data_IF_962639336566
#
_entry.id   IF_962639336566
#
_cell.length_a   1.000
_cell.length_b   1.000
_cell.length_c   1.000
_cell.angle_alpha   90.00
_cell.angle_beta   90.00
_cell.angle_gamma   90.00
#
_symmetry.space_group_name_H-M   'P 1'
#
loop_
_entity.id
_entity.type
_entity.pdbx_description
1 polymer ?
#
# COMPACT_ATOMS: atom_id res chain seq x y z
N UNK A 1 10.46 11.86 14.87
CA UNK A 1 9.23 11.63 15.49
C UNK A 1 8.80 10.46 14.40
N UNK A 2 8.50 9.20 15.15
CA UNK A 2 7.97 7.92 14.03
C UNK A 2 6.62 7.88 14.28
N UNK A 3 5.90 8.22 13.40
CA UNK A 3 4.57 8.13 13.18
C UNK A 3 3.84 6.90 12.88
N UNK A 4 2.35 6.75 13.45
CA UNK A 4 2.02 5.44 13.41
C UNK A 4 2.03 4.23 11.87
N UNK A 5 2.54 5.09 11.32
CA UNK A 5 2.64 4.76 9.23
C UNK A 5 4.53 4.37 9.30
N UNK A 6 5.16 4.75 10.15
CA UNK A 6 6.77 4.79 9.70
C UNK A 6 7.27 3.31 9.47
N UNK A 7 6.29 2.16 9.97
CA UNK A 7 6.55 0.73 9.65
C UNK A 7 5.18 0.13 8.72
N UNK A 8 4.81 0.98 7.91
CA UNK A 8 3.81 0.82 7.00
C UNK A 8 4.52 0.50 6.05
N UNK A 9 3.82 -0.29 5.14
CA UNK A 9 4.07 -0.63 3.62
C UNK A 9 2.56 -0.66 2.76
N UNK A 10 2.32 0.45 1.89
CA UNK A 10 1.43 0.64 0.86
C UNK A 10 1.50 -0.94 -0.38
N UNK A 11 0.30 -1.42 -0.47
CA UNK A 11 0.84 -2.57 -1.73
C UNK A 11 -0.55 -2.49 -2.98
N UNK A 12 0.02 -2.21 -3.80
CA UNK A 12 -0.67 -1.80 -5.05
C UNK A 12 -0.77 -3.53 -5.68
N UNK A 13 -2.24 -4.06 -5.71
CA UNK A 13 -2.07 -4.97 -6.75
C UNK A 13 -3.00 -4.54 -8.23
N UNK A 14 -2.14 -5.25 -8.66
CA UNK A 14 -2.77 -5.06 -10.03
C UNK A 14 -3.02 -3.77 -11.07
N UNK A 15 -2.92 -2.77 -10.29
CA UNK A 15 -3.02 -1.28 -10.98
C UNK A 15 -2.79 -0.96 -12.50
N UNK A 16 -4.58 -0.89 -12.75
CA UNK A 16 -4.64 -0.81 -14.19
C UNK A 16 -4.20 0.83 -15.21
N UNK A 17 -4.21 1.71 -14.16
CA UNK A 17 -4.29 3.45 -14.52
C UNK A 17 -2.62 3.88 -13.94
N UNK A 18 -1.78 4.54 -14.91
CA UNK A 18 -0.81 5.36 -14.19
C UNK A 18 -0.77 6.35 -13.43
N UNK A 19 -2.22 7.04 -13.95
CA UNK A 19 -2.38 8.28 -12.91
C UNK A 19 -2.83 7.95 -11.03
N UNK A 20 -3.36 6.58 -11.37
CA UNK A 20 -3.62 6.01 -9.82
C UNK A 20 -2.26 5.29 -8.98
N UNK A 21 -1.70 5.05 -9.86
CA UNK A 21 -0.48 4.53 -9.50
C UNK A 21 0.36 6.40 -9.14
N UNK A 22 0.45 6.93 -9.41
CA UNK A 22 1.36 8.17 -9.26
C UNK A 22 0.11 9.11 -8.07
N UNK A 23 -0.87 9.29 -8.32
CA UNK A 23 -1.63 9.51 -6.90
C UNK A 23 -1.70 8.99 -5.48
N UNK A 24 -1.50 7.39 -5.47
CA UNK A 24 -1.19 6.66 -4.39
C UNK A 24 0.25 6.99 -3.64
N UNK A 25 1.18 7.00 -4.91
CA UNK A 25 2.59 7.55 -4.89
C UNK A 25 2.56 9.24 -4.02
N UNK A 26 2.35 9.79 -4.17
CA UNK A 26 1.67 11.40 -3.50
C UNK A 26 0.91 10.81 -2.04
N UNK A 27 0.41 10.12 -1.72
CA UNK A 27 -0.47 10.05 -0.75
C UNK A 27 0.23 9.23 0.13
N UNK A 28 1.61 8.52 -0.51
CA UNK A 28 2.96 7.86 0.33
C UNK A 28 3.46 9.03 1.04
N UNK A 29 4.13 10.26 0.08
CA UNK A 29 5.03 10.84 0.31
C UNK A 29 4.45 12.14 1.50
N UNK A 30 3.45 12.72 1.56
CA UNK A 30 2.11 13.49 2.26
C UNK A 30 2.19 12.47 3.58
N UNK A 31 1.97 11.36 3.77
CA UNK A 31 2.06 10.44 4.99
C UNK A 31 3.32 9.81 5.59
N UNK A 32 4.35 10.49 4.75
CA UNK A 32 5.53 9.61 4.99
C UNK A 32 5.80 8.22 5.04
N UNK A 33 5.04 7.57 4.68
CA UNK A 33 5.27 6.14 4.00
C UNK A 33 6.66 6.00 2.83
N UNK A 34 7.05 5.39 3.03
CA UNK A 34 8.62 5.48 2.62
C UNK A 34 8.76 3.37 1.43
N UNK A 35 7.20 2.98 2.21
CA UNK A 35 7.72 1.61 1.40
C UNK A 35 5.89 1.34 0.56
N UNK A 36 6.34 1.60 -0.76
CA UNK A 36 5.14 1.53 -1.66
C UNK A 36 5.95 -0.19 -2.43
N UNK A 37 4.86 -1.03 -2.77
CA UNK A 37 5.44 -2.18 -3.45
C UNK A 37 4.16 -2.11 -4.40
N UNK A 38 4.65 -2.69 -5.64
CA UNK A 38 3.20 -2.97 -7.11
C UNK A 38 3.35 -4.76 -7.07
N UNK A 39 2.12 -4.73 -6.98
CA UNK A 39 2.02 -6.40 -7.29
C UNK A 39 1.20 -6.76 -8.71
N UNK A 40 2.07 -7.17 -9.95
CA UNK A 40 1.44 -7.21 -10.93
C UNK A 40 1.05 -6.25 -11.76
N UNK A 41 1.63 -4.79 -12.08
CA UNK A 41 0.91 -3.69 -12.04
C UNK A 41 0.44 -4.23 -13.90
N UNK A 42 -0.70 -3.88 -14.12
CA UNK A 42 -1.42 -3.66 -15.20
C UNK A 42 -1.44 -2.48 -16.49
N UNK A 43 -0.27 -1.90 -15.81
CA UNK A 43 0.05 -0.61 -16.25
C UNK A 43 1.43 -0.38 -16.85
N UNK A 44 1.52 0.72 -17.69
CA UNK A 44 2.96 1.16 -17.73
C UNK A 44 3.38 2.53 -15.93
N UNK A 45 4.63 1.67 -15.59
CA UNK A 45 4.96 2.43 -14.47
C UNK A 45 5.88 3.59 -14.55
N UNK A 46 6.63 3.89 -15.49
CA UNK A 46 7.55 4.96 -15.43
C UNK A 46 7.10 5.30 -17.06
N UNK A 47 5.96 6.44 -17.17
CA UNK A 47 4.81 6.93 -17.86
C UNK A 47 4.78 8.78 -17.55
N UNK A 48 4.69 9.56 -18.53
CA UNK A 48 4.68 11.02 -17.98
C UNK A 48 3.48 11.13 -17.00
N UNK A 49 1.95 10.33 -16.78
CA UNK A 49 1.17 10.51 -16.50
C UNK A 49 1.24 9.99 -15.02
N UNK A 50 2.04 9.28 -14.51
CA UNK A 50 2.68 8.77 -13.57
C UNK A 50 3.44 9.28 -12.59
N UNK A 51 4.81 10.28 -13.50
CA UNK A 51 5.38 10.96 -12.93
C UNK A 51 4.63 12.41 -12.55
N UNK A 52 3.67 12.39 -13.32
CA UNK A 52 2.77 13.84 -13.08
C UNK A 52 1.91 13.86 -11.97
N UNK A 53 1.34 13.02 -11.94
CA UNK A 53 0.45 12.66 -10.76
C UNK A 53 1.37 12.28 -9.16
N UNK A 54 2.11 11.83 -9.48
CA UNK A 54 3.26 11.24 -7.84
C UNK A 54 4.00 13.20 -7.51
N UNK A 55 3.77 13.83 -8.45
CA UNK A 55 4.37 14.74 -8.01
C UNK A 55 6.02 14.90 -7.27
N UNK A 56 6.23 15.36 -6.23
CA UNK A 56 7.61 14.76 -5.15
C UNK A 56 7.75 13.38 -5.09
N UNK A 57 7.03 12.70 -4.90
CA UNK A 57 7.13 11.63 -4.63
C UNK A 57 7.50 10.65 -6.21
N UNK A 58 7.91 10.95 -7.24
CA UNK A 58 8.30 10.41 -8.31
C UNK A 58 8.98 9.30 -8.26
N UNK A 59 10.18 10.09 -7.65
CA UNK A 59 11.43 8.93 -6.77
C UNK A 59 10.62 7.88 -6.32
N UNK A 60 9.66 7.56 -5.24
CA UNK A 60 9.17 6.70 -4.71
C UNK A 60 8.52 5.57 -5.32
N UNK A 61 8.26 5.83 -6.09
CA UNK A 61 6.84 5.08 -7.69
C UNK A 61 8.04 4.35 -8.27
N UNK A 62 9.22 5.49 -9.17
CA UNK A 62 9.94 4.52 -9.94
C UNK A 62 10.56 3.75 -9.55
N UNK A 63 11.45 3.74 -7.89
CA UNK A 63 12.23 2.52 -7.33
C UNK A 63 11.08 1.66 -6.98
N UNK A 64 9.69 1.89 -6.92
CA UNK A 64 8.97 0.48 -5.74
C UNK A 64 9.29 -0.51 -6.29
N UNK A 65 9.18 -1.72 -5.48
CA UNK A 65 9.49 -3.50 -5.76
C UNK A 65 8.48 -3.68 -6.66
N UNK A 66 8.66 -3.90 -8.01
CA UNK A 66 7.42 -5.10 -8.14
C UNK A 66 7.80 -7.01 -7.64
N UNK A 67 6.48 -7.22 -7.69
CA UNK A 67 6.29 -8.42 -7.24
C UNK A 67 5.68 -9.66 -8.13
N UNK A 68 5.46 -10.41 -7.85
CA UNK A 68 4.93 -11.48 -9.05
C UNK A 68 3.50 -11.76 -8.60
N UNK A 69 3.28 -11.88 -7.33
CA UNK A 69 2.32 -12.34 -6.28
C UNK A 69 2.17 -11.43 -5.09
N UNK A 70 1.18 -11.57 -4.24
CA UNK A 70 0.33 -10.96 -3.35
C UNK A 70 0.86 -11.45 -1.82
N UNK A 71 1.44 -13.00 -2.27
CA UNK A 71 2.25 -13.38 -0.66
C UNK A 71 4.16 -13.12 -0.64
N UNK A 72 4.36 -12.85 -1.60
CA UNK A 72 5.99 -12.45 -1.78
C UNK A 72 6.08 -10.53 -1.30
N UNK A 73 4.77 -10.23 -2.04
CA UNK A 73 4.22 -8.54 -1.51
C UNK A 73 4.57 -8.49 0.35
N UNK A 74 4.11 -9.60 1.11
CA UNK A 74 3.86 -9.52 2.65
C UNK A 74 4.36 -10.03 3.27
N UNK A 75 5.06 -11.16 2.64
CA UNK A 75 6.31 -11.95 2.96
C UNK A 75 6.86 -11.87 4.73
N UNK A 76 7.24 -10.14 4.42
CA UNK A 76 8.06 -9.18 5.58
C UNK A 76 6.96 -8.97 6.45
N UNK A 77 5.75 -9.15 6.56
CA UNK A 77 4.63 -8.13 7.30
C UNK A 77 4.64 -8.78 8.21
N UNK A 78 3.92 -8.31 9.69
CA UNK A 78 3.26 -9.24 10.19
C UNK A 78 1.83 -9.08 10.57
N UNK A 79 1.80 -8.46 9.91
CA UNK A 79 0.03 -8.06 9.53
C UNK A 79 -0.44 -7.46 8.09
N UNK A 80 -1.53 -7.90 7.40
CA UNK A 80 -1.73 -7.00 6.67
C UNK A 80 -3.53 -7.18 6.58
N UNK A 81 -3.88 -5.42 6.23
CA UNK A 81 -5.53 -5.12 5.99
C UNK A 81 -5.53 -4.81 4.55
N UNK A 82 -6.32 -5.61 3.67
CA UNK A 82 -6.99 -5.56 2.29
C UNK A 82 -8.40 -4.46 2.73
N UNK A 83 -8.33 -3.69 1.47
CA UNK A 83 -9.02 -2.88 1.63
C UNK A 83 -10.44 -3.14 0.39
N UNK A 84 -11.81 -2.87 1.05
CA UNK A 84 -12.54 -3.55 0.34
C UNK A 84 -13.75 -2.45 0.17
N UNK A 85 -14.18 -2.35 -1.02
CA UNK A 85 -16.01 -1.50 -0.84
C UNK A 85 -16.91 -2.03 -0.40
N UNK A 86 -16.78 -3.59 0.29
CA UNK A 86 -18.16 -4.11 0.80
C UNK A 86 -17.38 -5.00 1.94
N UNK A 87 -17.59 -5.41 2.76
CA UNK A 87 -17.52 -6.25 3.85
C UNK A 87 -16.59 -8.08 3.31
N UNK A 88 -16.10 -8.35 3.39
CA UNK A 88 -15.52 -9.91 2.58
C UNK A 88 -15.50 -10.51 3.18
N UNK A 89 -16.08 -10.52 5.20
CA UNK A 89 -15.63 -11.24 6.25
C UNK A 89 -15.40 -13.01 5.94
N UNK A 90 -16.54 -13.58 5.58
CA UNK A 90 -16.65 -14.64 4.86
C UNK A 90 -15.33 -15.39 3.97
N UNK A 91 -14.67 -14.66 3.16
CA UNK A 91 -13.71 -14.85 2.15
C UNK A 91 -12.09 -14.30 2.51
N UNK A 92 -12.23 -13.13 3.35
CA UNK A 92 -10.64 -13.05 4.11
C UNK A 92 -10.66 -12.39 5.32
N UNK A 93 -11.35 -12.86 6.24
CA UNK A 93 -11.08 -12.73 7.36
C UNK A 93 -11.93 -11.53 8.12
N UNK A 94 -11.87 -11.25 9.33
CA UNK A 94 -12.32 -10.08 10.38
C UNK A 94 -12.26 -8.77 9.57
N UNK A 95 -13.86 -8.41 9.29
CA UNK A 95 -14.16 -7.33 8.60
C UNK A 95 -14.11 -6.31 9.96
N UNK A 96 -13.09 -4.73 9.23
CA UNK A 96 -12.66 -4.05 10.40
C UNK A 96 -13.70 -2.67 9.49
N UNK A 97 -14.21 -1.98 10.44
CA UNK A 97 -14.68 -0.74 10.10
C UNK A 97 -13.34 0.21 10.11
N UNK A 98 -13.14 1.39 9.89
CA UNK A 98 -12.58 2.11 9.70
C UNK A 98 -11.59 2.84 11.38
N UNK A 99 -12.72 2.72 11.60
CA UNK A 99 -12.16 3.15 13.32
C UNK A 99 -11.83 2.45 14.27
N UNK A 100 -12.03 1.52 14.15
CA UNK A 100 -11.40 -0.09 14.34
C UNK A 100 -10.11 -0.56 13.83
N UNK A 101 -9.73 -0.09 12.75
CA UNK A 101 -7.97 -0.02 12.28
C UNK A 101 -7.05 0.11 13.79
N UNK A 102 -7.23 1.06 14.32
CA UNK A 102 -5.93 1.52 15.28
C UNK A 102 -5.90 0.43 16.58
N UNK A 103 -6.98 0.13 16.92
CA UNK A 103 -6.95 -0.76 18.00
C UNK A 103 -7.14 -2.45 17.33
N UNK A 104 -7.06 -3.10 16.80
CA UNK A 104 -6.75 -3.92 15.72
C UNK A 104 -5.39 -4.03 15.56
N UNK A 105 -4.57 -3.05 15.20
CA UNK A 105 -3.54 -2.98 15.36
C UNK A 105 -2.65 -3.05 16.43
N UNK A 106 -2.92 -2.24 17.69
CA UNK A 106 -2.69 -1.69 18.76
C UNK A 106 -2.22 -3.28 19.60
N UNK A 107 -3.69 -4.40 19.19
CA UNK A 107 -3.31 -5.55 19.94
C UNK A 107 -2.27 -6.39 19.56
N UNK A 108 -2.02 -6.34 17.99
CA UNK A 108 -0.96 -7.24 17.79
C UNK A 108 0.72 -6.70 17.34
N UNK A 109 0.64 -5.12 17.20
CA UNK A 109 2.06 -4.54 17.58
C UNK A 109 2.76 -4.91 16.60
N UNK A 110 2.29 -5.32 15.29
CA UNK A 110 2.96 -5.46 14.12
C UNK A 110 4.37 -4.93 13.94
N UNK A 111 5.70 -5.60 13.67
CA UNK A 111 6.87 -5.35 13.32
C UNK A 111 6.86 -4.28 11.80
N UNK A 112 6.06 -4.83 11.29
CA UNK A 112 5.47 -4.13 9.62
C UNK A 112 4.00 -4.12 9.30
N UNK A 113 3.63 -3.74 8.92
CA UNK A 113 2.17 -3.32 8.68
C UNK A 113 1.99 -3.71 6.95
N UNK A 114 1.21 -4.54 6.61
CA UNK A 114 0.40 -4.25 4.87
C UNK A 114 -0.74 -3.44 5.34
N UNK A 115 -0.78 -2.52 4.17
CA UNK A 115 -1.92 -1.91 3.69
C UNK A 115 -2.54 -1.45 2.33
#
# INVERSE_FOLDING_TARGET
MSGILANACVILVRTQGPVNLGMVARLCGNLGISDLRLVAPQCEINCEDTRKFATHSRALVLAAPVFADLGAAVADCGMAIGTSARGRALDYGEALALHQVPAAVARRAPRRLAL
#
